data_IF_146813064720
#
_entry.id   IF_146813064720
#
_cell.length_a   1.000
_cell.length_b   1.000
_cell.length_c   1.000
_cell.angle_alpha   90.00
_cell.angle_beta   90.00
_cell.angle_gamma   90.00
#
_symmetry.space_group_name_H-M   'P 1'
#
loop_
_entity.id
_entity.type
_entity.pdbx_description
1 polymer ?
#
# COMPACT_ATOMS: atom_id res chain seq x y z
N UNK A 1 -62.70 12.26 29.12
CA UNK A 1 -63.59 12.68 28.86
C UNK A 1 -63.21 13.30 27.67
N UNK A 2 -63.68 13.00 26.29
CA UNK A 2 -63.18 13.25 24.80
C UNK A 2 -63.96 12.21 23.73
N UNK A 3 -65.88 11.94 23.92
CA UNK A 3 -66.49 13.04 22.56
C UNK A 3 -66.18 12.60 21.42
N UNK A 4 -67.83 11.96 21.07
CA UNK A 4 -67.71 11.14 19.76
C UNK A 4 -68.61 12.13 19.03
N UNK A 5 -67.41 12.11 17.71
CA UNK A 5 -68.00 12.99 17.05
C UNK A 5 -67.78 11.95 15.68
N UNK A 6 -68.87 10.89 14.93
CA UNK A 6 -69.71 11.17 14.20
C UNK A 6 -68.98 11.02 12.40
N UNK A 7 -69.48 9.94 12.03
CA UNK A 7 -69.08 10.18 10.41
C UNK A 7 -69.63 11.13 9.74
N UNK A 8 -68.80 11.55 8.49
CA UNK A 8 -69.93 12.69 7.79
C UNK A 8 -70.62 11.76 7.11
N UNK A 9 -72.21 12.47 6.57
CA UNK A 9 -72.99 11.14 5.84
C UNK A 9 -72.52 12.15 4.25
N UNK A 10 -72.75 11.17 3.42
CA UNK A 10 -72.74 11.10 2.29
C UNK A 10 -73.53 12.48 1.79
N UNK A 11 -72.66 13.31 0.77
CA UNK A 11 -73.21 14.71 0.21
C UNK A 11 -74.32 14.42 -1.14
N UNK A 12 -75.71 14.36 -0.43
CA UNK A 12 -76.76 14.47 -1.99
C UNK A 12 -76.54 14.93 -3.59
N UNK A 13 -76.44 14.32 -4.43
CA UNK A 13 -76.24 15.76 -5.88
C UNK A 13 -77.08 16.48 -5.76
N UNK A 14 -76.37 17.65 -5.89
CA UNK A 14 -76.81 18.99 -6.41
C UNK A 14 -77.78 19.04 -7.89
N UNK A 15 -78.81 20.07 -7.80
CA UNK A 15 -79.89 19.76 -9.18
C UNK A 15 -78.83 19.85 -10.49
N UNK A 16 -79.16 19.04 -11.38
CA UNK A 16 -78.73 18.92 -12.95
C UNK A 16 -79.00 20.35 -13.53
N UNK A 17 -77.50 20.85 -14.03
CA UNK A 17 -78.15 21.95 -15.08
C UNK A 17 -78.61 21.24 -16.41
N UNK A 18 -79.23 21.90 -17.26
CA UNK A 18 -79.37 21.61 -18.49
C UNK A 18 -78.48 21.68 -19.22
N UNK A 19 -78.61 20.18 -20.53
CA UNK A 19 -76.86 20.57 -21.51
C UNK A 19 -77.69 21.14 -22.67
N UNK A 20 -76.49 22.56 -23.29
CA UNK A 20 -76.73 23.52 -24.04
C UNK A 20 -76.08 23.21 -25.56
N UNK A 21 -76.42 22.10 -26.18
CA UNK A 21 -75.62 22.14 -27.35
C UNK A 21 -75.91 20.76 -27.86
N UNK A 22 -75.93 20.40 -29.58
CA UNK A 22 -75.76 19.24 -30.29
C UNK A 22 -74.53 18.34 -29.52
N UNK A 23 -73.52 17.84 -28.96
CA UNK A 23 -72.51 17.38 -28.80
C UNK A 23 -72.66 16.19 -27.16
N UNK A 24 -74.06 16.86 -26.33
CA UNK A 24 -73.90 15.92 -25.09
C UNK A 24 -74.30 14.72 -25.19
N UNK A 25 -74.45 13.87 -26.55
CA UNK A 25 -75.03 12.65 -26.32
C UNK A 25 -74.18 11.33 -26.29
N UNK A 26 -73.13 11.36 -25.82
CA UNK A 26 -72.26 10.30 -25.76
C UNK A 26 -71.80 10.34 -24.63
N UNK A 27 -71.87 8.81 -23.44
CA UNK A 27 -71.82 8.70 -22.54
C UNK A 27 -70.10 8.35 -22.06
N UNK A 28 -69.99 9.63 -21.93
CA UNK A 28 -68.22 9.94 -21.17
C UNK A 28 -68.85 9.25 -19.76
N UNK A 29 -67.97 7.40 -19.48
CA UNK A 29 -67.48 7.42 -18.24
C UNK A 29 -66.82 8.60 -18.22
N UNK A 30 -67.14 9.15 -17.12
CA UNK A 30 -66.24 10.14 -15.48
C UNK A 30 -65.58 8.83 -15.29
N UNK A 31 -64.35 8.40 -15.38
CA UNK A 31 -63.39 7.98 -14.48
C UNK A 31 -63.38 8.65 -13.77
N UNK A 32 -64.04 8.61 -12.56
CA UNK A 32 -63.93 9.27 -11.24
C UNK A 32 -62.02 8.65 -10.80
N UNK A 33 -61.34 9.50 -11.02
CA UNK A 33 -59.57 9.66 -10.74
C UNK A 33 -59.79 9.62 -9.12
N UNK A 34 -60.08 8.56 -8.16
CA UNK A 34 -59.48 8.47 -6.49
C UNK A 34 -58.56 9.59 -6.29
N UNK A 35 -59.00 10.30 -5.37
CA UNK A 35 -57.78 11.42 -5.20
C UNK A 35 -56.70 10.71 -4.43
N UNK A 36 -55.46 11.24 -4.42
CA UNK A 36 -54.88 10.67 -3.96
C UNK A 36 -54.85 10.36 -2.75
N UNK A 37 -54.65 8.71 -2.55
CA UNK A 37 -55.26 8.41 -0.86
C UNK A 37 -53.69 8.68 -0.33
N UNK A 38 -53.87 9.65 0.76
CA UNK A 38 -53.06 9.88 1.65
C UNK A 38 -52.35 8.90 2.83
N UNK A 39 -50.90 8.64 2.30
CA UNK A 39 -50.20 7.83 3.16
C UNK A 39 -50.78 7.73 4.63
N UNK A 40 -51.28 6.38 5.16
CA UNK A 40 -51.46 6.48 6.67
C UNK A 40 -50.59 6.39 7.30
N UNK A 41 -50.12 7.08 8.42
CA UNK A 41 -49.47 6.66 9.37
C UNK A 41 -49.24 5.22 10.14
N UNK A 42 -47.53 4.61 10.75
CA UNK A 42 -47.90 3.38 11.15
C UNK A 42 -49.29 2.96 12.13
N UNK A 43 -49.34 3.64 12.91
CA UNK A 43 -50.39 3.57 14.02
C UNK A 43 -51.62 3.75 13.13
N UNK A 44 -51.98 4.37 11.94
CA UNK A 44 -53.61 3.84 11.20
C UNK A 44 -53.62 2.82 10.71
N UNK A 45 -52.52 2.50 9.26
CA UNK A 45 -51.86 1.29 8.68
C UNK A 45 -52.25 -0.09 9.75
N UNK A 46 -51.88 0.03 11.34
CA UNK A 46 -51.95 -1.32 12.18
C UNK A 46 -53.30 -1.27 12.72
N UNK A 47 -53.97 -0.16 12.83
CA UNK A 47 -55.56 -0.07 13.10
C UNK A 47 -56.52 -0.43 11.75
N UNK A 48 -56.06 0.02 10.42
CA UNK A 48 -56.73 -0.64 9.55
C UNK A 48 -56.61 -1.95 9.48
N UNK A 49 -55.30 -2.69 9.21
CA UNK A 49 -55.05 -3.75 8.96
C UNK A 49 -55.30 -5.11 10.20
N UNK A 50 -55.71 -4.33 11.19
CA UNK A 50 -56.60 -5.01 12.44
C UNK A 50 -58.06 -5.17 12.09
N UNK A 51 -58.73 -3.90 11.28
CA UNK A 51 -59.97 -3.68 11.08
C UNK A 51 -60.07 -4.88 9.81
N UNK A 52 -59.04 -4.56 8.73
CA UNK A 52 -59.47 -5.56 7.59
C UNK A 52 -59.43 -7.38 7.96
N UNK A 53 -58.26 -7.27 8.70
CA UNK A 53 -58.45 -8.67 9.10
C UNK A 53 -59.62 -9.55 10.03
N UNK A 54 -59.82 -8.28 11.26
CA UNK A 54 -61.57 -8.93 11.48
C UNK A 54 -62.01 -9.21 10.29
N UNK A 55 -62.83 -8.37 9.40
CA UNK A 55 -63.41 -8.26 8.42
C UNK A 55 -63.38 -9.65 7.41
N UNK A 56 -62.19 -9.62 7.12
CA UNK A 56 -61.89 -11.00 5.95
C UNK A 56 -61.86 -12.49 6.52
N UNK A 57 -61.27 -12.68 8.54
CA UNK A 57 -61.40 -13.89 8.96
C UNK A 57 -62.50 -14.91 8.49
N UNK A 58 -64.02 -14.42 8.54
CA UNK A 58 -64.79 -15.24 8.26
C UNK A 58 -64.87 -15.58 6.94
N UNK A 59 -64.08 -14.87 6.22
CA UNK A 59 -64.01 -15.34 4.18
C UNK A 59 -63.16 -16.26 4.46
N UNK A 60 -62.14 -16.79 5.00
CA UNK A 60 -61.03 -17.17 4.76
C UNK A 60 -61.32 -18.67 5.21
N UNK A 61 -60.37 -19.83 4.79
CA UNK A 61 -60.39 -21.22 4.84
C UNK A 61 -59.44 -21.07 6.30
N UNK A 62 -59.96 -22.10 7.29
CA UNK A 62 -59.38 -22.36 8.37
C UNK A 62 -57.75 -22.93 8.07
N UNK A 63 -56.97 -22.51 8.71
CA UNK A 63 -55.66 -22.89 8.71
C UNK A 63 -55.25 -23.95 8.88
N UNK A 64 -54.65 -25.13 8.49
CA UNK A 64 -54.84 -26.69 8.69
C UNK A 64 -53.34 -26.94 9.29
N UNK A 65 -52.92 -27.62 10.85
CA UNK A 65 -52.02 -27.74 11.22
C UNK A 65 -51.21 -29.46 11.10
N UNK A 66 -51.90 -29.61 9.78
CA UNK A 66 -51.44 -30.93 9.57
C UNK A 66 -51.30 -31.34 7.80
N UNK A 67 -50.22 -32.39 7.22
CA UNK A 67 -50.33 -32.46 5.83
C UNK A 67 -50.67 -34.37 5.87
N UNK A 68 -50.92 -34.41 4.19
CA UNK A 68 -50.88 -36.16 3.77
C UNK A 68 -49.43 -36.41 3.81
N UNK A 69 -49.19 -37.06 4.36
CA UNK A 69 -47.46 -37.57 3.73
C UNK A 69 -47.75 -39.12 2.73
N UNK A 70 -47.07 -38.96 1.47
CA UNK A 70 -47.46 -39.82 0.20
C UNK A 70 -46.22 -40.92 -0.04
N UNK A 71 -45.96 -41.81 -0.05
CA UNK A 71 -44.86 -42.81 -0.17
C UNK A 71 -44.07 -42.31 -1.41
N UNK A 72 -44.09 -41.54 -2.25
CA UNK A 72 -43.27 -40.96 -3.76
C UNK A 72 -42.29 -39.40 -3.18
N UNK A 73 -42.35 -39.76 -1.64
CA UNK A 73 -41.68 -38.60 -1.35
C UNK A 73 -42.13 -36.94 -1.21
N UNK A 74 -43.64 -37.06 -1.42
CA UNK A 74 -44.43 -35.98 -1.29
C UNK A 74 -45.13 -35.62 0.40
N UNK A 75 -45.38 -34.24 0.42
CA UNK A 75 -46.54 -34.05 1.17
C UNK A 75 -47.54 -32.93 0.38
N UNK A 76 -49.12 -33.47 0.91
CA UNK A 76 -49.98 -32.44 -0.11
C UNK A 76 -50.89 -31.82 1.25
N UNK A 77 -50.80 -30.97 0.91
CA UNK A 77 -51.51 -29.44 1.96
C UNK A 77 -53.24 -29.59 1.25
N UNK A 78 -53.91 -29.81 1.70
CA UNK A 78 -55.58 -29.76 1.36
C UNK A 78 -55.97 -28.07 0.91
N UNK A 79 -55.26 -27.06 1.98
CA UNK A 79 -55.70 -25.68 2.42
C UNK A 79 -54.38 -25.04 3.14
N UNK A 80 -54.88 -23.51 3.08
CA UNK A 80 -53.60 -23.14 3.64
C UNK A 80 -53.29 -23.70 4.92
N UNK A 81 -51.65 -23.38 5.16
CA UNK A 81 -51.09 -24.10 6.36
C UNK A 81 -50.86 -23.07 7.58
N UNK A 82 -50.78 -23.70 8.94
CA UNK A 82 -50.24 -23.12 9.83
C UNK A 82 -49.10 -22.27 9.84
N UNK A 83 -48.78 -20.99 10.42
CA UNK A 83 -47.69 -20.75 9.72
C UNK A 83 -46.31 -21.51 10.11
N UNK A 84 -46.28 -21.58 11.37
CA UNK A 84 -45.31 -22.81 11.73
C UNK A 84 -44.77 -24.29 11.34
N UNK A 85 -45.96 -24.69 10.41
CA UNK A 85 -45.67 -26.07 9.50
C UNK A 85 -45.53 -25.06 8.43
N UNK A 86 -45.89 -23.86 7.63
CA UNK A 86 -45.70 -24.40 6.37
C UNK A 86 -44.16 -23.14 6.48
N UNK A 87 -43.57 -22.83 7.26
CA UNK A 87 -41.96 -22.36 7.48
C UNK A 87 -41.75 -23.45 7.43
N UNK A 88 -41.41 -24.29 8.33
CA UNK A 88 -40.90 -25.74 8.67
C UNK A 88 -41.17 -26.81 7.24
N UNK A 89 -41.86 -26.86 6.65
CA UNK A 89 -42.27 -27.31 5.09
C UNK A 89 -41.55 -26.15 4.33
N UNK A 90 -41.38 -25.43 4.00
CA UNK A 90 -40.80 -24.56 3.31
C UNK A 90 -39.08 -24.78 3.13
N UNK A 91 -38.88 -25.08 4.35
CA UNK A 91 -36.94 -25.47 4.66
C UNK A 91 -37.14 -27.27 4.10
N UNK A 92 -38.10 -27.81 4.94
CA UNK A 92 -38.01 -29.34 4.54
C UNK A 92 -38.19 -29.96 3.19
N UNK A 93 -38.79 -29.09 2.81
CA UNK A 93 -39.37 -29.78 1.24
C UNK A 93 -38.98 -28.31 0.27
N UNK A 94 -39.08 -29.00 -0.83
CA UNK A 94 -39.54 -27.98 -2.34
C UNK A 94 -40.73 -27.58 -2.81
N UNK A 95 -41.46 -26.58 -2.79
CA UNK A 95 -42.84 -26.70 -3.45
C UNK A 95 -42.93 -26.95 -4.89
N UNK A 96 -43.48 -28.09 -5.34
CA UNK A 96 -44.17 -28.90 -6.79
C UNK A 96 -44.99 -27.66 -7.21
N UNK A 97 -46.04 -27.57 -6.24
CA UNK A 97 -47.29 -26.94 -6.76
C UNK A 97 -47.69 -26.40 -5.64
N UNK A 98 -48.79 -25.17 -6.48
CA UNK A 98 -49.39 -23.96 -5.28
C UNK A 98 -50.79 -23.83 -5.73
N UNK A 99 -51.64 -24.81 -6.36
CA UNK A 99 -52.86 -24.76 -6.86
C UNK A 99 -53.61 -25.20 -5.90
N UNK A 100 -55.31 -25.87 -5.75
CA UNK A 100 -56.05 -26.01 -4.77
C UNK A 100 -55.69 -26.77 -3.75
N UNK A 101 -54.39 -27.46 -4.20
CA UNK A 101 -53.59 -28.08 -2.66
C UNK A 101 -51.68 -27.16 -2.93
N UNK A 102 -51.44 -27.66 -1.78
CA UNK A 102 -50.01 -27.28 -2.28
C UNK A 102 -49.31 -28.38 -1.78
N UNK A 103 -48.51 -28.75 -2.74
CA UNK A 103 -47.40 -30.13 -2.94
C UNK A 103 -46.01 -30.10 -2.50
N UNK A 104 -45.69 -30.40 -1.68
CA UNK A 104 -44.14 -30.62 -1.11
C UNK A 104 -43.60 -31.52 -1.35
N UNK A 105 -42.37 -32.13 -1.77
CA UNK A 105 -41.22 -32.72 -2.74
C UNK A 105 -40.18 -32.94 -1.58
N UNK A 106 -40.18 -33.59 -1.02
CA UNK A 106 -38.44 -34.06 -0.45
C UNK A 106 -37.98 -34.20 -1.39
N UNK A 107 -36.47 -33.91 -1.12
CA UNK A 107 -35.81 -34.02 -2.07
C UNK A 107 -34.30 -33.98 -0.94
N UNK A 108 -33.42 -35.02 -1.38
CA UNK A 108 -31.49 -34.86 -0.34
C UNK A 108 -31.36 -33.34 -0.22
N UNK A 109 -31.31 -32.76 -0.87
CA UNK A 109 -30.59 -31.17 -0.81
C UNK A 109 -31.83 -30.25 -0.23
N UNK A 110 -32.98 -30.82 -0.12
CA UNK A 110 -34.01 -29.85 0.83
C UNK A 110 -34.14 -29.97 2.36
N UNK A 111 -34.35 -31.63 2.45
CA UNK A 111 -33.60 -32.45 3.59
C UNK A 111 -31.93 -31.80 4.39
N UNK A 112 -31.05 -31.83 3.40
CA UNK A 112 -30.20 -31.26 3.97
C UNK A 112 -30.09 -29.78 4.27
N UNK A 113 -30.54 -29.04 3.61
CA UNK A 113 -31.00 -27.53 4.05
C UNK A 113 -31.33 -27.42 5.36
N UNK A 114 -32.20 -28.46 5.87
CA UNK A 114 -33.17 -28.45 7.49
C UNK A 114 -32.03 -28.84 8.02
N UNK A 115 -31.55 -29.31 8.04
CA UNK A 115 -30.06 -29.85 9.12
C UNK A 115 -29.10 -28.70 9.13
N UNK A 116 -28.80 -28.34 8.06
CA UNK A 116 -27.57 -26.76 7.71
C UNK A 116 -28.23 -25.87 8.56
N UNK A 117 -29.28 -25.41 8.57
CA UNK A 117 -30.72 -24.92 9.59
C UNK A 117 -30.27 -25.14 11.10
N UNK A 118 -29.52 -26.43 11.39
CA UNK A 118 -29.56 -26.77 12.58
C UNK A 118 -30.65 -27.53 13.14
N UNK A 119 -31.53 -28.19 12.31
CA UNK A 119 -32.86 -29.17 12.69
C UNK A 119 -31.90 -30.11 12.76
N UNK A 120 -32.29 -31.03 14.29
CA UNK A 120 -31.70 -32.94 14.16
C UNK A 120 -32.40 -33.88 13.48
N UNK A 121 -32.26 -34.64 12.62
CA UNK A 121 -32.67 -35.83 12.36
C UNK A 121 -34.03 -35.78 13.08
N UNK A 122 -33.81 -36.54 14.53
CA UNK A 122 -34.68 -36.59 15.70
C UNK A 122 -36.33 -35.72 15.43
N UNK A 123 -35.86 -34.46 15.37
CA UNK A 123 -36.84 -33.49 15.08
C UNK A 123 -37.11 -33.37 14.11
N UNK A 124 -36.86 -33.58 13.01
CA UNK A 124 -37.54 -33.38 11.75
C UNK A 124 -38.67 -34.88 11.81
N UNK A 125 -38.20 -35.99 12.59
CA UNK A 125 -39.17 -37.07 12.05
C UNK A 125 -40.15 -36.74 13.21
N UNK A 126 -39.70 -36.61 14.59
CA UNK A 126 -41.04 -36.05 15.18
C UNK A 126 -41.97 -34.87 14.55
N UNK A 127 -41.30 -33.51 14.40
CA UNK A 127 -42.27 -32.39 13.56
C UNK A 127 -43.32 -33.11 12.61
N UNK A 128 -42.77 -34.72 11.60
CA UNK A 128 -43.41 -35.08 10.30
C UNK A 128 -44.30 -36.05 10.99
N UNK A 129 -43.80 -36.87 12.32
CA UNK A 129 -45.46 -37.60 12.95
C UNK A 129 -46.40 -36.91 13.80
N UNK A 130 -46.07 -35.88 14.58
CA UNK A 130 -46.89 -34.84 14.76
C UNK A 130 -47.79 -33.58 13.99
N UNK A 131 -47.40 -33.62 12.52
CA UNK A 131 -47.97 -32.84 11.51
C UNK A 131 -48.14 -33.39 10.57
N UNK A 132 -48.54 -35.07 10.49
CA UNK A 132 -49.31 -35.86 9.18
C UNK A 132 -50.53 -36.48 9.75
N UNK A 133 -51.33 -36.57 8.87
CA UNK A 133 -52.66 -37.51 9.25
C UNK A 133 -52.72 -38.80 8.53
N UNK A 134 -51.75 -39.31 7.71
CA UNK A 134 -50.74 -40.18 7.33
C UNK A 134 -49.84 -41.06 8.45
N UNK A 135 -49.41 -41.89 8.78
CA UNK A 135 -48.13 -42.99 8.92
C UNK A 135 -46.81 -41.82 7.98
N UNK A 136 -45.89 -41.46 8.57
CA UNK A 136 -44.56 -41.25 7.76
C UNK A 136 -43.94 -42.37 6.99
N UNK A 137 -43.90 -42.02 5.81
CA UNK A 137 -43.71 -42.98 4.75
C UNK A 137 -42.14 -43.78 5.30
N UNK A 138 -42.10 -44.90 4.88
CA UNK A 138 -40.21 -45.41 5.11
C UNK A 138 -39.31 -45.18 4.18
N UNK A 139 -39.84 -44.75 2.77
CA UNK A 139 -38.50 -43.94 2.11
C UNK A 139 -38.51 -42.57 2.64
N UNK A 140 -39.17 -41.88 2.88
CA UNK A 140 -39.09 -40.41 3.72
C UNK A 140 -38.23 -40.38 4.66
N UNK A 141 -38.89 -41.65 6.15
CA UNK A 141 -37.53 -42.13 6.98
C UNK A 141 -36.48 -42.39 6.74
N UNK A 142 -36.11 -43.01 5.74
CA UNK A 142 -34.63 -43.45 5.32
C UNK A 142 -33.66 -42.28 4.52
N UNK A 143 -34.34 -41.25 4.25
CA UNK A 143 -34.04 -40.39 3.16
C UNK A 143 -33.56 -39.36 4.19
N UNK A 144 -34.26 -39.13 5.59
CA UNK A 144 -33.85 -37.95 6.23
C UNK A 144 -32.44 -38.85 7.06
N UNK A 145 -32.19 -40.38 8.00
CA UNK A 145 -31.47 -41.19 8.34
C UNK A 145 -30.33 -40.76 7.43
N UNK A 146 -30.26 -40.57 6.21
CA UNK A 146 -28.86 -41.07 5.58
C UNK A 146 -28.50 -39.70 4.70
N UNK A 147 -29.72 -38.91 4.71
CA UNK A 147 -29.06 -37.69 4.74
C UNK A 147 -28.34 -37.05 5.80
N UNK A 148 -28.68 -37.06 7.34
CA UNK A 148 -28.28 -36.61 8.75
C UNK A 148 -26.95 -37.82 8.40
N UNK A 149 -26.83 -38.91 8.32
CA UNK A 149 -25.27 -39.68 8.47
C UNK A 149 -24.46 -39.13 7.85
N UNK A 150 -24.86 -38.41 6.78
CA UNK A 150 -23.94 -37.79 5.90
C UNK A 150 -23.30 -36.60 6.02
N UNK A 151 -24.10 -35.99 6.55
CA UNK A 151 -24.53 -34.15 7.03
C UNK A 151 -23.68 -34.18 8.05
N UNK A 152 -22.20 -33.36 8.34
CA UNK A 152 -21.40 -32.90 9.14
C UNK A 152 -20.02 -33.78 9.47
N UNK A 153 -20.10 -34.97 7.99
CA UNK A 153 -18.74 -34.94 8.38
C UNK A 153 -17.77 -35.01 7.81
N UNK A 154 -17.71 -33.58 6.65
CA UNK A 154 -16.80 -32.66 6.34
C UNK A 154 -17.08 -31.67 7.17
N UNK A 155 -15.96 -31.46 8.19
CA UNK A 155 -16.53 -29.51 8.81
C UNK A 155 -15.14 -28.80 8.45
N UNK A 156 -15.54 -27.58 7.90
CA UNK A 156 -14.23 -26.82 7.47
C UNK A 156 -14.33 -25.79 8.24
N UNK A 157 -13.42 -25.18 9.05
CA UNK A 157 -12.78 -23.63 9.62
C UNK A 157 -12.36 -23.01 9.36
N UNK A 158 -11.71 -21.98 9.74
CA UNK A 158 -10.73 -21.08 9.20
C UNK A 158 -9.54 -21.07 10.14
N UNK A 159 -8.57 -21.63 9.17
CA UNK A 159 -6.99 -21.14 9.80
C UNK A 159 -5.94 -20.69 8.89
N UNK A 160 -5.57 -19.27 9.90
CA UNK A 160 -4.82 -18.30 8.95
C UNK A 160 -3.47 -18.77 8.24
N UNK A 161 -2.51 -19.62 9.61
CA UNK A 161 -1.53 -19.83 9.19
C UNK A 161 -1.04 -21.67 10.25
N UNK A 162 -0.64 -22.86 9.87
CA UNK A 162 -0.35 -23.56 10.48
C UNK A 162 0.83 -24.16 10.71
N UNK A 163 1.60 -25.30 11.79
CA UNK A 163 2.02 -25.47 12.07
C UNK A 163 2.81 -27.20 11.98
N UNK A 164 4.17 -27.26 11.27
CA UNK A 164 4.05 -28.57 11.27
C UNK A 164 5.61 -29.19 11.97
N UNK A 165 5.59 -30.14 12.77
CA UNK A 165 6.56 -30.87 13.24
C UNK A 165 6.38 -31.99 13.25
N UNK A 166 7.64 -32.56 12.97
CA UNK A 166 7.79 -34.46 12.77
C UNK A 166 7.86 -34.58 13.99
N UNK A 167 7.81 -33.97 15.61
CA UNK A 167 7.78 -34.95 16.88
C UNK A 167 6.26 -34.42 17.57
N UNK A 168 5.27 -35.27 17.99
CA UNK A 168 3.98 -34.89 18.61
C UNK A 168 4.46 -34.43 19.53
N UNK A 169 5.47 -34.39 21.10
CA UNK A 169 5.57 -33.89 22.17
C UNK A 169 5.85 -32.28 22.11
N UNK A 170 6.65 -32.09 20.94
CA UNK A 170 6.77 -30.66 21.04
C UNK A 170 5.70 -29.71 20.52
N UNK A 171 4.74 -30.43 19.69
CA UNK A 171 3.52 -29.59 19.93
C UNK A 171 2.55 -29.59 20.79
N UNK A 172 2.19 -30.78 21.41
CA UNK A 172 1.69 -30.57 22.59
C UNK A 172 2.21 -29.90 23.56
N UNK A 173 3.27 -29.62 24.01
CA UNK A 173 4.21 -28.49 24.75
C UNK A 173 3.68 -27.44 24.35
N UNK A 174 3.42 -26.94 23.11
CA UNK A 174 3.62 -25.51 22.98
C UNK A 174 1.61 -25.26 22.70
N UNK A 175 0.86 -26.54 22.92
CA UNK A 175 -0.58 -26.13 23.28
C UNK A 175 -0.65 -25.89 24.39
N UNK A 176 0.58 -26.23 25.69
CA UNK A 176 0.01 -26.51 27.16
C UNK A 176 0.88 -24.81 27.73
N UNK A 177 1.71 -24.31 26.87
CA UNK A 177 2.16 -23.38 27.32
C UNK A 177 1.31 -22.13 26.78
N UNK A 178 1.10 -21.18 28.33
CA UNK A 178 -0.28 -19.77 28.27
C UNK A 178 0.56 -19.10 27.31
N UNK A 179 1.61 -19.06 27.17
CA UNK A 179 2.05 -17.68 26.10
C UNK A 179 1.31 -17.66 24.60
N UNK A 180 1.48 -18.98 24.36
CA UNK A 180 0.34 -19.12 23.13
C UNK A 180 -1.28 -19.06 23.09
N UNK A 181 -1.50 -18.44 24.12
CA UNK A 181 -2.89 -18.51 24.01
C UNK A 181 -3.40 -17.48 22.77
N UNK A 182 -2.78 -16.27 22.70
CA UNK A 182 -3.39 -15.17 21.86
C UNK A 182 -2.88 -15.84 20.19
N UNK A 183 -2.16 -17.31 20.01
CA UNK A 183 -2.27 -17.45 18.87
C UNK A 183 -3.65 -18.55 18.06
N UNK A 184 -4.51 -18.63 19.15
CA UNK A 184 -5.60 -19.66 18.58
C UNK A 184 -4.90 -20.80 18.25
N UNK A 185 -3.91 -21.39 18.50
CA UNK A 185 -3.53 -22.48 18.33
C UNK A 185 -4.69 -23.63 18.54
N UNK A 186 -5.04 -24.75 18.01
CA UNK A 186 -5.86 -25.54 17.51
C UNK A 186 -4.81 -26.89 16.97
N UNK A 187 -5.35 -27.89 17.44
CA UNK A 187 -4.64 -29.17 16.95
C UNK A 187 -5.69 -30.31 15.91
N UNK A 188 -4.93 -29.93 14.45
CA UNK A 188 -5.89 -30.89 13.55
C UNK A 188 -5.38 -32.22 13.20
N UNK A 189 -3.96 -32.81 13.73
CA UNK A 189 -3.47 -33.69 13.53
C UNK A 189 -2.28 -33.96 14.40
N UNK A 190 -1.59 -35.04 14.51
CA UNK A 190 -0.90 -35.40 15.31
C UNK A 190 0.37 -34.37 15.47
N UNK A 191 1.35 -34.30 14.29
CA UNK A 191 1.78 -33.25 13.41
C UNK A 191 1.56 -31.76 13.01
N UNK A 192 0.35 -31.62 12.90
CA UNK A 192 -0.06 -30.02 12.59
C UNK A 192 -0.76 -29.53 13.60
N UNK A 193 -0.37 -28.59 13.91
CA UNK A 193 -1.65 -27.33 14.49
C UNK A 193 -2.31 -26.71 13.07
N UNK A 194 -3.38 -25.66 13.67
CA UNK A 194 -3.74 -24.63 12.94
C UNK A 194 -3.76 -23.54 13.99
N UNK A 195 -3.25 -22.05 13.54
CA UNK A 195 -3.68 -21.57 14.15
C UNK A 195 -4.47 -19.82 13.47
N UNK A 196 -5.16 -19.38 14.44
CA UNK A 196 -5.66 -18.06 14.28
C UNK A 196 -4.96 -16.88 13.83
N UNK A 197 -3.61 -16.62 14.07
CA UNK A 197 -2.75 -15.72 13.98
C UNK A 197 -2.17 -16.01 12.61
N UNK A 198 -1.95 -15.01 12.03
CA UNK A 198 -1.24 -15.06 10.50
C UNK A 198 0.26 -15.25 10.56
N UNK A 199 0.91 -15.85 9.75
CA UNK A 199 1.95 -16.44 9.39
C UNK A 199 3.12 -15.61 9.81
N UNK A 200 3.12 -14.47 9.94
CA UNK A 200 3.90 -13.57 10.54
C UNK A 200 4.21 -13.42 11.87
N UNK A 201 2.69 -13.14 12.55
CA UNK A 201 2.63 -13.12 14.30
C UNK A 201 2.80 -14.59 15.21
N UNK A 202 2.31 -15.56 14.38
CA UNK A 202 2.84 -17.31 14.27
C UNK A 202 4.35 -17.57 14.52
N UNK A 203 5.35 -17.02 13.71
CA UNK A 203 6.69 -17.00 13.82
C UNK A 203 6.97 -16.18 14.80
N UNK A 204 6.68 -15.26 15.08
CA UNK A 204 7.15 -13.99 15.92
C UNK A 204 6.90 -14.75 17.06
N UNK A 205 5.78 -15.32 17.27
CA UNK A 205 5.12 -15.78 18.90
C UNK A 205 5.93 -17.02 19.67
N UNK A 206 5.76 -17.98 18.21
CA UNK A 206 6.43 -19.35 18.37
C UNK A 206 8.24 -19.30 19.13
N UNK A 207 8.74 -17.74 18.29
CA UNK A 207 10.12 -17.59 18.82
C UNK A 207 10.01 -16.76 20.51
N UNK A 208 9.17 -16.18 20.60
CA UNK A 208 8.92 -15.21 21.72
C UNK A 208 8.84 -16.46 22.98
N UNK A 209 8.25 -17.74 22.48
CA UNK A 209 8.19 -18.92 23.26
C UNK A 209 9.21 -19.77 23.52
N UNK A 210 10.33 -18.79 22.71
CA UNK A 210 11.61 -20.30 22.76
C UNK A 210 12.02 -20.75 21.88
N UNK A 211 10.72 -21.05 20.62
CA UNK A 211 10.95 -22.50 19.54
C UNK A 211 12.02 -21.59 18.64
N UNK A 212 12.10 -22.32 17.92
CA UNK A 212 13.01 -22.16 16.43
C UNK A 212 12.25 -22.64 15.21
N UNK A 213 11.03 -21.73 15.03
CA UNK A 213 10.33 -22.09 13.81
C UNK A 213 11.12 -21.51 12.15
N UNK A 214 10.21 -22.35 11.47
CA UNK A 214 11.35 -22.08 10.28
C UNK A 214 10.06 -21.92 9.40
N UNK A 215 10.02 -20.61 8.80
CA UNK A 215 9.03 -20.32 7.41
C UNK A 215 8.56 -21.18 6.23
N UNK A 216 7.62 -21.55 5.97
CA UNK A 216 7.09 -22.50 4.91
C UNK A 216 6.36 -22.04 3.83
N UNK A 217 6.64 -22.15 2.34
CA UNK A 217 6.08 -21.64 1.22
C UNK A 217 4.49 -22.25 1.10
N UNK A 218 3.68 -21.39 -0.17
CA UNK A 218 2.67 -22.16 -0.14
C UNK A 218 2.71 -23.78 -0.47
N UNK A 219 3.94 -23.83 -1.46
CA UNK A 219 4.21 -25.29 -2.24
C UNK A 219 4.75 -26.01 -1.42
N UNK A 220 4.90 -25.68 0.43
CA UNK A 220 5.19 -26.47 1.32
C UNK A 220 7.28 -26.41 1.48
N UNK A 221 7.91 -25.69 1.01
CA UNK A 221 9.34 -25.61 0.80
C UNK A 221 9.54 -24.71 1.87
N UNK A 222 10.58 -25.24 2.90
CA UNK A 222 11.11 -24.31 3.97
C UNK A 222 12.06 -23.04 3.34
N UNK A 223 10.95 -21.79 3.99
CA UNK A 223 11.44 -21.05 3.46
C UNK A 223 13.05 -20.31 3.99
N UNK A 224 14.32 -20.33 3.76
CA UNK A 224 15.42 -19.70 4.17
C UNK A 224 15.42 -18.83 4.29
N UNK A 225 14.74 -17.38 4.82
CA UNK A 225 14.76 -15.94 5.09
C UNK A 225 16.35 -15.67 5.73
N UNK A 226 17.15 -15.74 4.52
CA UNK A 226 18.74 -15.12 5.10
C UNK A 226 18.30 -13.60 5.87
N UNK A 227 18.49 -13.55 6.74
CA UNK A 227 18.64 -12.26 7.46
C UNK A 227 19.06 -11.20 6.44
N UNK A 228 18.52 -9.96 5.48
CA UNK A 228 18.85 -9.34 5.02
C UNK A 228 19.82 -8.15 5.92
N UNK A 229 20.97 -8.80 5.83
CA UNK A 229 22.06 -7.67 6.07
C UNK A 229 22.23 -6.48 5.61
N UNK A 230 21.09 -5.70 6.87
CA UNK A 230 21.20 -4.09 6.40
C UNK A 230 22.26 -3.74 5.58
N UNK A 231 22.01 -3.67 4.25
CA UNK A 231 22.70 -2.95 3.33
C UNK A 231 23.09 -1.61 3.37
N UNK A 232 23.71 -0.80 3.75
CA UNK A 232 24.14 0.70 3.91
C UNK A 232 23.26 0.19 2.60
N UNK A 233 22.29 1.95 1.86
CA UNK A 233 22.16 2.44 0.46
C UNK A 233 23.75 2.64 0.05
N UNK A 234 23.68 2.27 -1.20
CA UNK A 234 24.68 2.69 -2.14
C UNK A 234 25.03 4.28 -1.57
N UNK A 235 26.42 4.65 -1.60
CA UNK A 235 26.98 6.00 -1.46
C UNK A 235 26.69 6.49 -2.62
N UNK A 236 25.72 7.80 -3.02
CA UNK A 236 26.02 8.49 -3.45
C UNK A 236 27.22 9.00 -3.85
N UNK A 237 27.95 9.11 -4.96
CA UNK A 237 29.08 10.15 -5.04
C UNK A 237 28.46 11.32 -4.67
N UNK A 238 29.65 11.80 -4.08
CA UNK A 238 29.31 13.38 -4.36
C UNK A 238 29.24 14.30 -5.78
N UNK A 239 28.08 15.28 -5.66
CA UNK A 239 28.15 15.73 -6.89
C UNK A 239 29.66 16.81 -6.57
N UNK A 240 30.68 16.47 -7.90
CA UNK A 240 31.55 17.41 -8.46
C UNK A 240 31.35 19.34 -8.41
N UNK A 241 31.66 19.99 -7.08
CA UNK A 241 31.24 21.48 -6.95
C UNK A 241 32.06 22.04 -7.85
N UNK A 242 31.76 22.84 -9.03
CA UNK A 242 33.31 23.42 -9.95
C UNK A 242 33.01 24.39 -9.21
N UNK A 243 34.34 24.21 -8.47
CA UNK A 243 35.36 25.24 -7.80
C UNK A 243 36.59 25.45 -8.92
N UNK A 244 35.95 26.12 -10.59
CA UNK A 244 37.00 26.62 -11.29
C UNK A 244 36.82 28.44 -10.38
N UNK A 245 38.24 29.06 -10.82
CA UNK A 245 38.62 29.67 -10.73
C UNK A 245 37.55 30.95 -11.22
N UNK A 246 37.57 32.15 -10.48
CA UNK A 246 36.23 32.76 -11.08
C UNK A 246 36.65 33.74 -11.92
N UNK A 247 35.77 34.06 -13.26
CA UNK A 247 35.84 34.86 -14.13
C UNK A 247 37.25 36.00 -14.48
N UNK A 248 38.56 35.66 -14.96
CA UNK A 248 39.03 36.99 -14.94
C UNK A 248 38.76 38.51 -14.98
N UNK A 249 39.07 39.28 -14.47
CA UNK A 249 38.59 40.77 -13.87
C UNK A 249 39.70 41.61 -15.14
N UNK A 250 39.21 42.35 -15.58
CA UNK A 250 39.02 43.38 -17.44
C UNK A 250 41.04 43.87 -17.54
N UNK A 251 41.83 43.71 -16.02
CA UNK A 251 43.00 44.07 -15.77
C UNK A 251 44.12 42.63 -16.22
N UNK A 252 43.81 41.32 -15.63
CA UNK A 252 43.81 40.49 -16.31
C UNK A 252 43.85 39.80 -17.70
N UNK A 253 42.75 40.00 -17.80
CA UNK A 253 42.56 40.23 -19.67
C UNK A 253 43.42 41.07 -20.34
N UNK A 254 43.65 42.55 -19.93
CA UNK A 254 44.48 43.30 -20.34
C UNK A 254 45.98 43.13 -20.54
N UNK A 255 46.47 42.25 -19.32
CA UNK A 255 48.05 41.95 -19.09
C UNK A 255 48.22 41.05 -20.04
N UNK A 256 46.93 40.07 -20.34
CA UNK A 256 46.72 38.56 -21.19
C UNK A 256 47.58 39.06 -22.45
N UNK A 257 46.23 39.94 -22.87
CA UNK A 257 47.01 40.85 -24.13
C UNK A 257 47.79 41.61 -24.63
N UNK A 258 48.34 42.57 -24.00
CA UNK A 258 49.83 42.90 -23.46
C UNK A 258 50.67 41.99 -23.78
N UNK A 259 50.66 40.68 -22.90
CA UNK A 259 51.99 39.90 -23.37
C UNK A 259 51.88 38.91 -25.21
N UNK A 260 50.36 38.79 -24.98
CA UNK A 260 50.45 37.90 -26.62
C UNK A 260 50.45 39.11 -27.59
N UNK A 261 50.46 40.47 -27.89
CA UNK A 261 51.04 41.42 -28.30
C UNK A 261 52.58 41.45 -28.65
N UNK A 262 52.99 41.15 -26.95
CA UNK A 262 54.68 41.43 -26.78
C UNK A 262 55.66 40.36 -27.68
N UNK A 263 54.81 38.88 -27.38
CA UNK A 263 55.37 37.91 -28.15
C UNK A 263 55.44 37.79 -29.51
N UNK A 264 54.07 38.15 -30.45
CA UNK A 264 54.24 38.51 -31.71
C UNK A 264 55.24 39.41 -31.83
N UNK A 265 55.21 40.59 -31.70
CA UNK A 265 56.46 41.44 -32.47
C UNK A 265 57.96 40.83 -31.82
N UNK A 266 58.19 40.12 -30.78
CA UNK A 266 59.51 39.19 -30.74
C UNK A 266 59.54 38.55 -31.42
N UNK A 267 58.30 37.42 -32.16
CA UNK A 267 58.20 36.73 -33.10
C UNK A 267 59.02 37.29 -34.57
N UNK A 268 58.49 38.53 -34.78
CA UNK A 268 58.82 38.76 -36.29
C UNK A 268 59.64 39.43 -36.41
N UNK A 269 60.77 39.65 -35.67
CA UNK A 269 62.06 40.54 -35.38
C UNK A 269 62.80 39.31 -36.19
N UNK A 270 63.86 39.58 -37.01
CA UNK A 270 64.73 38.43 -37.64
C UNK A 270 65.78 38.22 -36.45
N UNK A 271 66.08 37.34 -35.74
CA UNK A 271 67.11 37.33 -34.63
C UNK A 271 68.31 36.39 -35.53
N UNK A 272 69.63 37.01 -35.97
CA UNK A 272 70.86 36.70 -36.11
C UNK A 272 70.79 35.19 -35.65
N UNK A 273 71.78 34.33 -36.20
CA UNK A 273 72.19 33.24 -35.60
C UNK A 273 73.79 33.30 -35.05
N UNK A 274 73.73 33.16 -33.45
CA UNK A 274 75.22 33.16 -32.93
C UNK A 274 75.30 33.88 -31.80
N UNK A 275 74.93 33.08 -30.93
CA UNK A 275 76.42 33.11 -29.99
C UNK A 275 75.93 32.32 -28.47
N UNK A 276 76.39 31.38 -28.27
CA UNK A 276 77.07 30.95 -27.00
C UNK A 276 77.63 31.86 -26.62
N UNK A 277 77.18 32.30 -24.84
CA UNK A 277 78.60 32.65 -24.32
C UNK A 277 78.28 31.67 -22.95
N UNK A 278 79.21 30.60 -22.26
CA UNK A 278 80.27 30.93 -21.47
C UNK A 278 79.46 31.71 -19.81
N UNK A 279 79.70 30.48 -19.27
CA UNK A 279 80.85 29.96 -18.23
C UNK A 279 81.02 32.15 -17.09
N UNK A 280 80.72 31.03 -15.78
CA UNK A 280 81.35 32.06 -14.74
C UNK A 280 80.54 33.72 -14.28
N UNK A 281 79.32 33.61 -13.32
CA UNK A 281 78.98 34.51 -12.28
C UNK A 281 78.23 34.06 -11.25
N UNK A 282 78.62 34.38 -10.24
CA UNK A 282 78.76 34.24 -8.63
C UNK A 282 77.11 33.92 -8.52
N UNK A 283 76.37 33.02 -7.95
CA UNK A 283 74.82 33.39 -7.40
C UNK A 283 74.67 33.97 -6.73
N UNK A 284 74.04 35.48 -6.44
CA UNK A 284 73.54 36.51 -5.88
C UNK A 284 73.70 35.46 -4.08
N UNK A 285 74.63 36.20 -3.51
CA UNK A 285 73.60 35.18 -1.99
C UNK A 285 73.93 36.34 -1.21
N UNK A 286 72.42 36.99 -0.82
CA UNK A 286 71.71 37.72 -0.22
C UNK A 286 71.27 37.29 1.50
N UNK A 287 71.46 37.66 2.09
CA UNK A 287 70.88 37.19 3.92
C UNK A 287 69.77 37.05 3.69
N UNK A 288 68.94 36.11 4.19
CA UNK A 288 67.57 35.99 4.19
C UNK A 288 66.65 36.90 4.39
N UNK A 289 67.00 37.76 5.60
CA UNK A 289 66.26 39.17 5.58
C UNK A 289 65.70 40.11 4.11
N UNK A 290 67.10 40.09 3.61
CA UNK A 290 67.06 40.85 2.84
C UNK A 290 66.49 40.15 1.50
N UNK A 291 66.68 38.93 1.13
CA UNK A 291 66.39 38.06 0.27
C UNK A 291 64.45 38.23 0.29
N UNK A 292 63.70 38.24 1.44
CA UNK A 292 62.01 38.29 1.70
C UNK A 292 61.83 39.93 2.01
N UNK A 293 62.74 40.91 1.75
CA UNK A 293 62.25 41.91 1.80
C UNK A 293 62.39 42.67 0.30
N UNK A 294 62.90 42.19 -0.98
CA UNK A 294 63.29 41.74 -2.46
C UNK A 294 62.26 41.65 -2.35
N UNK A 295 62.26 40.78 -2.18
CA UNK A 295 60.80 39.27 -3.29
C UNK A 295 59.49 39.91 -2.44
N UNK A 296 59.35 40.52 -1.61
CA UNK A 296 57.96 41.53 -1.10
C UNK A 296 57.84 42.90 -1.74
N UNK A 297 59.39 43.72 -2.28
CA UNK A 297 59.49 44.93 -3.07
C UNK A 297 59.12 44.54 -4.01
N UNK A 298 59.18 43.67 -4.92
CA UNK A 298 59.00 43.09 -6.39
C UNK A 298 57.49 42.49 -6.62
N UNK A 299 56.82 42.09 -5.42
CA UNK A 299 55.58 41.55 -5.69
C UNK A 299 54.45 42.59 -5.59
N UNK A 300 55.15 44.16 -4.89
CA UNK A 300 54.73 45.05 -4.83
C UNK A 300 54.59 45.76 -6.34
N UNK A 301 55.97 46.01 -7.21
CA UNK A 301 56.37 46.68 -8.11
C UNK A 301 55.94 45.89 -9.18
N UNK A 302 55.87 44.56 -9.36
CA UNK A 302 55.23 42.99 -10.27
C UNK A 302 56.91 43.36 -11.05
N UNK A 303 58.22 43.34 -10.72
CA UNK A 303 59.22 43.49 -11.49
C UNK A 303 59.78 41.79 -11.04
N UNK A 304 60.87 41.74 -12.43
CA UNK A 304 61.16 40.37 -12.52
C UNK A 304 62.42 40.45 -11.63
N UNK A 305 62.79 39.14 -11.14
CA UNK A 305 64.00 38.86 -10.26
C UNK A 305 64.74 37.68 -10.87
N UNK A 306 65.84 37.79 -10.85
CA UNK A 306 67.15 36.83 -10.61
C UNK A 306 66.78 36.22 -9.64
N UNK A 307 66.91 34.48 -9.90
CA UNK A 307 66.87 33.96 -8.15
C UNK A 307 68.19 32.88 -8.52
N UNK A 308 68.77 32.42 -7.78
CA UNK A 308 69.98 31.37 -6.89
C UNK A 308 68.99 30.31 -6.23
N UNK A 309 68.49 29.15 -7.23
CA UNK A 309 67.88 28.52 -6.08
C UNK A 309 68.13 26.93 -6.59
N UNK A 310 68.47 26.23 -4.93
CA UNK A 310 69.14 24.91 -4.90
C UNK A 310 67.66 24.02 -4.84
N UNK A 311 67.78 22.85 -5.51
CA UNK A 311 66.22 21.69 -5.34
C UNK A 311 66.67 20.70 -4.24
N UNK A 312 65.61 19.64 -4.10
CA UNK A 312 65.62 19.04 -3.62
C UNK A 312 66.81 17.84 -2.86
N UNK A 313 67.44 17.69 -4.26
CA UNK A 313 68.51 16.92 -4.71
C UNK A 313 70.10 17.75 -4.37
N UNK A 314 70.03 18.54 -4.03
CA UNK A 314 71.08 19.83 -3.60
C UNK A 314 71.49 20.45 -5.04
N UNK A 315 71.03 20.00 -6.21
CA UNK A 315 71.59 20.84 -7.88
C UNK A 315 71.18 22.46 -7.84
N UNK A 316 72.20 23.17 -7.84
CA UNK A 316 71.77 24.89 -7.67
C UNK A 316 71.41 25.02 -9.12
N UNK A 317 70.75 25.86 -9.43
CA UNK A 317 70.13 26.14 -10.58
C UNK A 317 69.95 28.05 -10.55
N UNK A 318 69.72 28.59 -11.71
CA UNK A 318 69.33 30.16 -11.89
C UNK A 318 68.01 30.41 -12.75
N UNK A 319 67.06 30.93 -11.87
CA UNK A 319 65.89 31.04 -12.62
C UNK A 319 65.59 32.56 -12.50
N UNK A 320 64.90 33.22 -13.63
CA UNK A 320 64.30 34.50 -13.73
C UNK A 320 62.95 33.77 -13.33
N UNK A 321 62.38 34.71 -12.18
CA UNK A 321 60.99 34.99 -11.74
C UNK A 321 60.40 35.92 -11.36
N UNK A 322 58.86 36.19 -11.90
CA UNK A 322 58.23 37.80 -11.19
C UNK A 322 56.99 37.18 -9.85
N UNK A 323 57.70 37.31 -8.59
CA UNK A 323 56.65 37.12 -7.36
C UNK A 323 55.66 37.63 -7.52
N UNK A 324 54.58 36.66 -7.19
CA UNK A 324 53.16 37.03 -7.35
C UNK A 324 52.52 37.19 -5.53
N UNK A 325 53.06 36.68 -5.12
CA UNK A 325 53.27 36.42 -3.40
C UNK A 325 54.16 36.08 -2.57
N UNK A 326 54.50 36.51 -1.80
CA UNK A 326 55.33 35.78 -0.73
C UNK A 326 54.57 35.49 0.53
N UNK A 327 54.31 34.13 1.22
CA UNK A 327 53.72 34.58 2.68
C UNK A 327 54.33 33.11 3.12
N UNK A 328 54.33 32.51 4.65
CA UNK A 328 54.79 31.53 5.04
C UNK A 328 55.98 30.95 5.39
N UNK A 329 57.10 31.52 4.35
CA UNK A 329 58.45 31.26 4.14
C UNK A 329 58.22 30.48 2.49
N UNK A 330 57.36 31.08 1.99
CA UNK A 330 57.24 30.65 0.46
C UNK A 330 57.36 31.73 -0.28
N UNK A 331 57.85 31.85 -1.76
CA UNK A 331 57.28 32.71 -2.78
C UNK A 331 56.45 31.92 -3.95
N UNK A 332 55.44 32.23 -4.08
CA UNK A 332 54.79 31.83 -5.40
C UNK A 332 55.01 32.96 -6.19
N UNK A 333 55.71 32.15 -7.57
CA UNK A 333 56.54 33.00 -8.62
C UNK A 333 56.02 32.40 -10.15
N UNK A 334 55.56 33.31 -10.91
CA UNK A 334 55.54 32.61 -12.28
C UNK A 334 57.13 32.48 -12.87
N UNK A 335 57.93 31.73 -13.23
CA UNK A 335 59.12 31.15 -13.51
C UNK A 335 59.34 31.32 -15.05
N UNK A 336 59.61 32.35 -15.29
CA UNK A 336 59.89 32.52 -16.73
C UNK A 336 60.73 31.31 -17.73
N UNK A 337 62.12 30.55 -16.86
CA UNK A 337 62.66 29.92 -17.43
C UNK A 337 61.92 28.36 -17.30
N UNK A 338 60.53 28.29 -16.70
CA UNK A 338 59.86 26.87 -16.96
C UNK A 338 57.96 26.82 -17.65
N UNK A 339 58.08 28.60 -17.70
CA UNK A 339 57.17 28.57 -18.38
C UNK A 339 55.97 28.78 -17.73
N UNK A 340 55.93 28.67 -16.45
CA UNK A 340 54.82 28.06 -15.39
C UNK A 340 55.11 28.59 -13.60
N UNK A 341 53.71 29.11 -13.21
CA UNK A 341 53.97 29.00 -11.81
C UNK A 341 54.12 28.29 -10.65
N UNK A 342 55.47 28.59 -9.86
CA UNK A 342 55.69 28.14 -9.22
C UNK A 342 56.45 27.90 -7.95
N UNK A 343 55.78 27.51 -6.78
CA UNK A 343 56.05 28.06 -5.20
C UNK A 343 57.28 27.65 -4.65
N UNK A 344 58.63 28.61 -4.44
CA UNK A 344 59.88 28.33 -4.34
C UNK A 344 59.82 28.32 -2.51
N UNK A 345 60.53 27.15 -1.80
CA UNK A 345 60.87 27.59 -0.55
C UNK A 345 61.69 28.97 -0.45
N UNK A 346 61.64 29.77 0.81
CA UNK A 346 62.78 30.95 0.59
C UNK A 346 64.09 30.41 1.23
N UNK A 347 64.20 29.27 1.80
CA UNK A 347 64.87 28.85 2.51
C UNK A 347 66.25 28.24 1.19
N UNK A 348 65.46 28.42 0.17
CA UNK A 348 66.40 27.26 -0.69
C UNK A 348 66.79 28.59 -2.05
N UNK A 349 66.31 29.27 -1.88
CA UNK A 349 66.63 30.47 -2.47
C UNK A 349 68.19 30.95 -2.15
N UNK A 350 68.98 30.52 -3.00
CA UNK A 350 70.71 31.16 -2.23
C UNK A 350 70.68 32.89 -2.27
N UNK A 351 70.06 33.44 -3.42
CA UNK A 351 69.92 34.84 -3.03
C UNK A 351 69.32 35.26 -4.45
N UNK A 352 69.08 36.97 -5.18
CA UNK A 352 68.19 37.23 -5.09
C UNK A 352 69.20 38.36 -5.94
N UNK A 353 68.75 38.96 -7.53
CA UNK A 353 69.06 40.59 -8.01
C UNK A 353 67.98 40.49 -8.88
N UNK A 354 67.68 42.15 -8.90
CA UNK A 354 66.69 42.59 -9.73
C UNK A 354 67.11 42.79 -11.17
N UNK A 355 66.53 42.14 -11.95
CA UNK A 355 66.91 42.05 -13.78
C UNK A 355 66.55 43.49 -14.21
N UNK A 356 67.80 44.32 -14.26
CA UNK A 356 67.89 45.62 -14.56
C UNK A 356 67.50 45.97 -16.11
N UNK A 357 66.60 46.39 -16.19
CA UNK A 357 65.12 46.96 -17.92
C UNK A 357 66.80 47.49 -18.78
N UNK A 358 66.32 46.21 -19.61
CA UNK A 358 67.28 47.04 -20.88
C UNK A 358 66.32 47.99 -21.19
N UNK A 359 67.06 49.35 -21.16
CA UNK A 359 66.09 50.55 -22.23
C UNK A 359 66.63 50.42 -23.10
N UNK A 360 65.76 50.12 -24.19
CA UNK A 360 65.28 50.75 -25.78
C UNK A 360 64.25 51.67 -25.34
#
# INVERSE_FOLDING_TARGET
GRVLLGAPAAEAPGPEAEPSGPGDKLPVHHHHRPAPLTALSPAEQAVASAAAARLLAPLLPEPLDHVLLQADLTAVAPGPLQRPLADMLGVLADVESKGGATVYRFTPGSVRRALDAGQAASDLHAFLAAHSRTPVPQPLAYLIDDVARRHGHLRVGAASAYVRCDDDAVLSEILADKRGAGLGLRRLAPTVLAAQADPAGLLEGLRAMGFAPAAESAEGDVLITRALAHRTPPRTAPEPVPDGPPVPDDTLLGAALRAIRAGDLASTTPRKPGAAPAANGELPRTGAAETLATMQAAVLTGEALWIGYVNAEGAASQRVIAPIRVEGGFVTAYDHTADEVRTYPLHRITGVAELADDAD
#
